data_IF_912930251615
#
_entry.id   IF_912930251615
#
_cell.length_a   1.000
_cell.length_b   1.000
_cell.length_c   1.000
_cell.angle_alpha   90.00
_cell.angle_beta   90.00
_cell.angle_gamma   90.00
#
_symmetry.space_group_name_H-M   'P 1'
#
loop_
_entity.id
_entity.type
_entity.pdbx_description
1 polymer ?
#
# COMPACT_ATOMS: atom_id res chain seq x y z
N UNK A 1 14.74 20.38 9.55
CA UNK A 1 15.29 19.83 10.37
C UNK A 1 16.93 20.90 10.91
N UNK A 2 17.35 20.33 12.01
CA UNK A 2 18.00 21.88 12.63
C UNK A 2 19.64 20.63 12.71
N UNK A 3 20.57 21.45 12.43
CA UNK A 3 21.73 20.82 12.99
C UNK A 3 22.48 21.82 13.98
N UNK A 4 22.34 21.68 15.11
CA UNK A 4 22.61 22.80 16.31
C UNK A 4 24.36 23.22 16.37
N UNK A 5 24.79 21.90 16.13
CA UNK A 5 26.62 22.15 16.06
C UNK A 5 26.78 23.47 14.98
N UNK A 6 25.95 23.49 13.69
CA UNK A 6 26.13 24.12 12.69
C UNK A 6 25.80 25.63 13.02
N UNK A 7 24.43 25.96 13.93
CA UNK A 7 23.18 26.69 14.40
C UNK A 7 22.58 27.08 13.14
N UNK A 8 22.42 25.53 12.24
CA UNK A 8 21.37 26.29 10.82
C UNK A 8 20.33 25.39 10.67
N UNK A 9 18.76 25.64 10.05
CA UNK A 9 17.98 25.30 10.45
C UNK A 9 17.56 24.98 9.02
N UNK A 10 16.28 24.14 8.12
CA UNK A 10 15.89 24.19 7.12
C UNK A 10 14.56 23.78 7.45
N UNK A 11 13.28 24.95 7.40
CA UNK A 11 12.30 24.71 7.22
C UNK A 11 11.51 24.55 5.62
N UNK A 12 11.04 23.83 5.00
CA UNK A 12 10.22 23.97 3.67
C UNK A 12 8.80 23.92 4.44
N UNK A 13 7.78 24.52 3.37
CA UNK A 13 5.85 24.51 3.87
C UNK A 13 6.13 23.93 2.27
N UNK A 14 5.12 23.36 2.01
CA UNK A 14 4.51 22.78 1.24
C UNK A 14 3.07 21.74 1.19
N UNK A 15 2.50 22.38 0.67
CA UNK A 15 0.69 21.90 0.22
C UNK A 15 -0.02 21.30 -0.65
N UNK A 16 0.98 19.90 -1.07
CA UNK A 16 0.37 19.08 -1.90
C UNK A 16 0.89 17.92 -2.11
N UNK A 17 0.70 17.18 -1.19
CA UNK A 17 0.30 15.70 -1.02
C UNK A 17 1.85 14.91 -1.48
N UNK A 18 2.20 14.20 -2.12
CA UNK A 18 3.17 13.19 -2.36
C UNK A 18 4.53 13.44 -3.18
N UNK A 19 3.75 14.77 -4.30
CA UNK A 19 4.61 15.82 -5.02
C UNK A 19 5.48 16.31 -3.99
N UNK A 20 5.07 16.83 -3.23
CA UNK A 20 5.45 18.13 -1.96
C UNK A 20 6.68 17.48 -1.53
N UNK A 21 6.11 15.99 -0.96
CA UNK A 21 7.17 15.55 0.24
C UNK A 21 8.70 14.99 -0.55
N UNK A 22 8.59 14.84 -1.70
CA UNK A 22 9.84 14.53 -2.66
C UNK A 22 10.01 16.21 -3.22
N UNK A 23 9.24 17.17 -3.30
CA UNK A 23 10.48 18.25 -3.83
C UNK A 23 11.15 18.80 -2.00
N UNK A 24 10.13 18.73 -1.13
CA UNK A 24 10.77 18.96 0.47
C UNK A 24 12.02 18.30 0.47
N UNK A 25 12.10 17.16 0.23
CA UNK A 25 13.37 16.25 0.14
C UNK A 25 14.75 16.73 -0.44
N UNK A 26 14.27 16.90 -1.54
CA UNK A 26 15.40 17.33 -2.86
C UNK A 26 15.99 19.01 -2.54
N UNK A 27 15.12 19.85 -1.86
CA UNK A 27 15.58 20.84 -1.47
C UNK A 27 16.09 21.03 -0.05
N UNK A 28 15.62 19.99 0.92
CA UNK A 28 16.54 20.66 2.11
C UNK A 28 17.59 19.87 2.11
N UNK A 29 17.51 18.86 1.57
CA UNK A 29 19.49 18.36 1.39
C UNK A 29 19.77 18.75 0.93
N UNK A 30 19.76 19.47 -0.67
CA UNK A 30 20.32 20.36 -1.56
C UNK A 30 20.78 21.66 -0.52
N UNK A 31 19.99 22.52 0.15
CA UNK A 31 20.40 23.61 1.16
C UNK A 31 21.17 23.66 1.80
N UNK A 32 21.17 21.78 2.59
CA UNK A 32 22.26 21.45 3.50
C UNK A 32 23.75 21.14 3.20
N UNK A 33 23.69 20.32 2.05
CA UNK A 33 24.96 20.43 0.83
C UNK A 33 25.45 21.49 0.47
N UNK A 34 24.85 22.68 0.16
CA UNK A 34 25.33 24.15 0.08
C UNK A 34 26.11 24.51 1.41
N UNK A 35 25.16 24.09 2.42
CA UNK A 35 25.86 24.56 3.78
C UNK A 35 26.69 24.44 4.29
N UNK A 36 27.14 22.99 3.82
CA UNK A 36 28.10 22.25 3.96
C UNK A 36 29.49 21.62 3.05
N UNK A 37 29.22 23.01 2.36
CA UNK A 37 29.91 23.06 0.94
C UNK A 37 30.32 21.97 0.22
N UNK A 38 29.44 20.76 -0.09
CA UNK A 38 29.91 19.73 -0.64
C UNK A 38 30.08 20.28 -1.95
N UNK A 39 30.90 19.50 -2.55
CA UNK A 39 31.29 20.21 -4.13
C UNK A 39 30.27 19.24 -4.77
N UNK A 40 29.55 19.74 -6.28
CA UNK A 40 28.54 19.28 -6.92
C UNK A 40 29.01 17.62 -7.11
N UNK A 41 29.69 17.33 -7.51
CA UNK A 41 30.36 15.61 -7.59
C UNK A 41 30.10 14.82 -6.85
N UNK A 42 30.31 15.52 -5.56
CA UNK A 42 29.89 14.49 -4.49
C UNK A 42 28.42 14.54 -4.15
N UNK A 43 27.60 15.21 -3.90
CA UNK A 43 26.30 15.41 -3.84
C UNK A 43 25.09 14.36 -3.94
N UNK A 44 24.42 14.02 -3.18
CA UNK A 44 23.69 12.66 -3.02
C UNK A 44 23.32 13.85 -3.77
N UNK A 45 21.89 12.56 -5.01
CA UNK A 45 21.57 12.85 -6.15
C UNK A 45 19.77 12.30 -5.91
N UNK A 46 19.45 13.53 -4.92
CA UNK A 46 18.16 13.19 -4.47
C UNK A 46 17.11 13.35 -5.46
N UNK A 47 17.11 13.69 -6.44
CA UNK A 47 16.53 14.20 -7.42
C UNK A 47 16.33 12.82 -8.77
N UNK A 48 17.50 12.45 -8.87
CA UNK A 48 17.52 10.98 -9.46
C UNK A 48 16.86 10.11 -9.10
N UNK A 49 17.19 9.79 -8.25
CA UNK A 49 16.55 8.14 -7.09
C UNK A 49 14.71 8.55 -6.44
N UNK A 50 14.66 9.90 -6.34
CA UNK A 50 12.85 10.16 -6.41
C UNK A 50 12.70 9.72 -7.97
N UNK A 51 13.29 10.26 -8.91
CA UNK A 51 12.43 10.30 -9.99
C UNK A 51 12.57 8.67 -10.86
N UNK A 52 13.14 8.03 -10.24
CA UNK A 52 13.32 6.49 -10.30
C UNK A 52 12.28 5.80 -9.90
N UNK A 53 12.32 5.91 -8.09
CA UNK A 53 11.47 5.87 -7.40
C UNK A 53 9.56 6.14 -8.16
N UNK A 54 9.45 7.08 -8.40
CA UNK A 54 8.44 7.67 -9.03
C UNK A 54 7.98 6.91 -10.06
N UNK A 55 8.82 6.56 -11.19
CA UNK A 55 8.88 5.46 -12.49
C UNK A 55 8.73 4.12 -11.91
N UNK A 56 9.50 3.74 -11.39
CA UNK A 56 8.88 2.31 -10.17
C UNK A 56 7.51 1.86 -9.69
N UNK A 57 6.99 3.51 -9.06
CA UNK A 57 5.69 3.40 -8.33
C UNK A 57 4.74 3.30 -9.56
N UNK A 58 4.84 3.87 -10.42
CA UNK A 58 4.35 4.31 -11.87
C UNK A 58 3.82 2.71 -12.37
N UNK A 59 4.80 2.18 -12.65
CA UNK A 59 5.07 0.81 -13.00
C UNK A 59 3.71 -0.48 -12.11
N UNK A 60 4.40 -0.27 -11.09
CA UNK A 60 3.77 -1.51 -10.17
C UNK A 60 2.09 -0.84 -9.85
N UNK A 61 1.82 0.62 -10.06
CA UNK A 61 0.36 1.19 -10.04
C UNK A 61 -0.53 0.86 -10.85
N UNK A 62 0.56 0.48 -12.05
CA UNK A 62 -0.39 -0.22 -13.32
C UNK A 62 -0.14 -1.73 -13.96
N UNK A 63 1.08 -1.81 -13.02
CA UNK A 63 0.80 -4.00 -13.00
C UNK A 63 0.79 -4.44 -11.84
N UNK A 64 0.16 -4.38 -10.76
CA UNK A 64 0.03 -4.93 -9.45
C UNK A 64 -0.23 -6.14 -9.73
N UNK A 65 -0.47 -6.87 -10.39
CA UNK A 65 -0.87 -8.28 -11.06
C UNK A 65 0.88 -9.16 -11.28
N UNK A 66 1.52 -8.32 -12.15
CA UNK A 66 2.60 -8.80 -12.46
C UNK A 66 3.59 -8.75 -11.65
N UNK A 67 3.60 -8.06 -10.66
CA UNK A 67 4.55 -7.62 -9.56
C UNK A 67 4.39 -8.51 -8.16
N UNK A 68 3.28 -8.53 -7.63
CA UNK A 68 2.66 -9.02 -6.32
C UNK A 68 2.53 -10.59 -6.75
N UNK A 69 2.09 -10.91 -8.26
CA UNK A 69 2.12 -13.21 -8.34
C UNK A 69 2.70 -12.67 -9.66
N UNK A 70 3.98 -12.79 -9.82
CA UNK A 70 4.56 -12.79 -11.30
C UNK A 70 4.11 -14.58 -11.57
N UNK A 71 3.92 -15.61 -10.59
CA UNK A 71 4.08 -16.48 -10.93
C UNK A 71 2.39 -17.25 -11.32
N UNK A 72 1.83 -16.66 -11.31
CA UNK A 72 0.17 -17.07 -11.21
C UNK A 72 -0.61 -17.70 -12.22
N UNK A 73 -1.30 -18.83 -12.65
CA UNK A 73 -1.46 -19.24 -13.68
C UNK A 73 -2.53 -18.22 -14.79
N UNK A 74 -2.09 -18.72 -16.41
CA UNK A 74 -2.61 -18.01 -16.89
C UNK A 74 -4.10 -17.88 -16.96
N UNK A 75 -4.58 -18.64 -16.50
CA UNK A 75 -6.02 -18.77 -16.02
C UNK A 75 -6.38 -19.11 -15.10
N UNK A 76 -6.87 -17.99 -14.01
CA UNK A 76 -7.52 -17.94 -12.79
C UNK A 76 -7.93 -19.21 -12.38
N UNK A 77 -7.31 -19.58 -11.08
CA UNK A 77 -8.41 -20.61 -10.48
C UNK A 77 -8.83 -20.16 -9.64
N UNK A 78 -10.31 -20.51 -9.44
CA UNK A 78 -11.80 -20.34 -8.42
C UNK A 78 -11.09 -19.95 -6.90
N UNK A 79 -11.62 -19.36 -6.40
CA UNK A 79 -11.42 -18.69 -4.91
C UNK A 79 -12.07 -20.32 -4.47
N UNK A 80 -11.29 -20.88 -3.18
CA UNK A 80 -11.59 -22.09 -2.09
C UNK A 80 -12.85 -21.72 -2.09
N UNK A 81 -13.20 -20.95 -1.59
CA UNK A 81 -14.97 -20.25 -0.56
C UNK A 81 -15.40 -19.34 -1.50
N UNK A 82 -16.98 -19.08 -1.88
CA UNK A 82 -17.82 -17.87 -2.12
C UNK A 82 -16.93 -16.69 -1.23
N UNK A 83 -17.23 -15.43 -2.18
CA UNK A 83 -17.07 -14.03 -1.27
C UNK A 83 -17.60 -13.52 -0.08
N UNK A 84 -19.01 -14.41 -0.33
CA UNK A 84 -20.07 -13.85 1.00
C UNK A 84 -19.13 -14.78 2.21
N UNK A 85 -18.57 -15.90 2.30
CA UNK A 85 -17.84 -17.04 3.56
C UNK A 85 -16.45 -15.87 3.80
N UNK A 86 -16.25 -15.19 2.64
CA UNK A 86 -15.11 -14.32 3.49
C UNK A 86 -15.38 -13.21 3.80
N UNK A 87 -17.21 -12.75 4.54
CA UNK A 87 -16.90 -11.49 5.03
C UNK A 87 -17.24 -11.81 6.35
N UNK A 88 -17.02 -11.06 7.67
CA UNK A 88 -16.89 -10.71 8.49
C UNK A 88 -15.55 -9.98 9.26
N UNK A 89 -15.48 -10.49 10.41
CA UNK A 89 -14.61 -9.77 11.26
C UNK A 89 -13.21 -10.79 11.17
N UNK A 90 -12.17 -9.61 11.26
CA UNK A 90 -10.52 -10.03 11.25
C UNK A 90 -9.88 -9.34 12.01
N UNK A 91 -9.26 -9.83 12.75
CA UNK A 91 -8.01 -8.97 14.33
C UNK A 91 -6.28 -9.55 14.11
N UNK A 92 -6.03 -8.45 14.61
CA UNK A 92 -4.73 -8.45 14.90
C UNK A 92 -4.45 -7.67 15.84
N UNK A 93 -3.39 -7.85 16.90
CA UNK A 93 -3.20 -7.29 18.01
C UNK A 93 -2.62 -5.90 17.48
N UNK A 94 -1.37 -5.52 16.99
CA UNK A 94 -1.27 -4.14 16.52
C UNK A 94 -1.99 -3.35 15.55
N UNK A 95 -2.55 -3.95 14.68
CA UNK A 95 -3.63 -3.75 13.55
C UNK A 95 -5.18 -3.49 14.18
N UNK A 96 -5.47 -3.90 15.30
CA UNK A 96 -6.49 -4.03 15.34
C UNK A 96 -7.90 -4.73 14.74
N UNK A 97 -8.75 -4.39 14.40
CA UNK A 97 -10.20 -5.09 13.97
C UNK A 97 -10.48 -4.38 12.97
N UNK A 98 -9.98 -4.99 11.57
CA UNK A 98 -10.86 -4.78 10.24
C UNK A 98 -12.54 -5.86 10.08
N UNK A 99 -13.12 -5.00 9.51
CA UNK A 99 -14.61 -5.68 8.60
C UNK A 99 -14.45 -6.00 7.21
N UNK A 100 -14.86 -6.81 7.18
CA UNK A 100 -15.18 -7.11 5.37
C UNK A 100 -16.75 -7.25 4.77
N UNK A 101 -16.65 -6.45 4.12
CA UNK A 101 -18.61 -6.42 3.52
C UNK A 101 -18.75 -6.77 2.35
N UNK A 102 -19.52 -7.22 1.45
CA UNK A 102 -19.63 -6.73 0.63
C UNK A 102 -20.17 -5.30 -0.01
N UNK A 103 -19.86 -4.88 -1.33
CA UNK A 103 -20.21 -3.62 -1.70
C UNK A 103 -20.56 -3.29 -3.42
N UNK A 104 -21.72 -2.61 -3.96
CA UNK A 104 -21.78 -2.42 -5.14
C UNK A 104 -20.76 -1.35 -5.54
N UNK A 105 -19.83 -1.71 -6.34
CA UNK A 105 -18.94 -0.48 -7.00
C UNK A 105 -19.63 -0.35 -8.59
N UNK A 106 -20.07 0.42 -8.84
CA UNK A 106 -20.62 1.06 -10.07
C UNK A 106 -19.47 1.50 -11.04
N UNK A 107 -18.93 1.07 -11.98
CA UNK A 107 -18.19 1.99 -13.07
C UNK A 107 -18.94 2.12 -14.52
N UNK A 108 -18.67 3.41 -14.74
CA UNK A 108 -19.59 3.84 -15.84
C UNK A 108 -19.25 2.83 -16.98
N UNK A 109 -18.28 2.18 -17.08
CA UNK A 109 -17.65 1.54 -19.05
C UNK A 109 -18.09 -0.05 -18.60
N UNK A 110 -17.97 -1.08 -17.08
CA UNK A 110 -18.40 -1.74 -16.90
C UNK A 110 -19.85 -2.66 -16.14
N UNK A 111 -20.60 -0.95 -15.76
CA UNK A 111 -21.85 -1.71 -14.92
C UNK A 111 -21.51 -1.96 -13.31
N UNK A 112 -22.39 -2.40 -13.07
CA UNK A 112 -22.20 -2.38 -11.24
C UNK A 112 -21.60 -3.77 -11.07
N UNK A 113 -20.71 -3.76 -10.25
CA UNK A 113 -20.60 -5.34 -9.70
C UNK A 113 -20.12 -5.04 -8.41
N UNK A 114 -19.89 -6.20 -7.36
CA UNK A 114 -19.90 -6.55 -6.32
C UNK A 114 -18.71 -6.70 -5.83
N UNK A 115 -18.25 -5.91 -4.88
CA UNK A 115 -16.49 -5.85 -4.71
C UNK A 115 -16.41 -6.48 -2.86
N UNK A 116 -15.51 -6.67 -2.55
CA UNK A 116 -14.77 -7.15 -1.27
C UNK A 116 -14.53 -6.12 -0.70
N UNK A 117 -14.94 -5.19 0.82
CA UNK A 117 -14.04 -4.16 1.19
C UNK A 117 -13.88 -4.57 2.30
N UNK A 118 -12.86 -4.27 2.92
CA UNK A 118 -12.19 -4.12 4.35
C UNK A 118 -12.20 -2.67 4.80
N UNK A 119 -12.90 -2.20 6.38
CA UNK A 119 -12.44 -0.84 6.44
C UNK A 119 -12.16 -1.39 8.15
N UNK A 120 -11.92 -0.36 8.76
CA UNK A 120 -11.11 -0.43 10.17
C UNK A 120 -12.48 0.79 10.79
N UNK A 121 -13.42 0.34 11.61
CA UNK A 121 -13.81 1.25 12.14
C UNK A 121 -13.28 2.38 13.32
N UNK A 122 -12.02 1.71 13.79
CA UNK A 122 -11.63 1.90 15.27
C UNK A 122 -10.43 3.48 14.63
N UNK A 123 -10.13 3.47 13.39
CA UNK A 123 -9.22 4.58 12.88
C UNK A 123 -9.34 4.74 11.80
N UNK A 124 -9.49 6.31 11.97
CA UNK A 124 -9.59 6.73 11.10
C UNK A 124 -8.88 7.33 9.86
N UNK A 125 -7.50 6.46 10.04
CA UNK A 125 -6.35 7.45 9.46
C UNK A 125 -5.49 5.73 8.56
N UNK A 126 -6.06 5.13 8.69
CA UNK A 126 -6.20 3.72 7.54
C UNK A 126 -7.32 3.37 6.88
N UNK A 127 -7.33 4.27 5.72
CA UNK A 127 -8.22 3.89 4.92
C UNK A 127 -9.20 2.33 4.47
N UNK A 128 -10.01 2.61 3.46
CA UNK A 128 -10.75 1.78 3.16
C UNK A 128 -9.53 0.56 2.42
N UNK A 129 -9.70 -0.50 2.35
CA UNK A 129 -9.20 -1.85 1.26
C UNK A 129 -9.92 -2.35 0.88
N UNK A 130 -10.22 -2.14 -0.38
CA UNK A 130 -10.61 -3.05 -1.51
C UNK A 130 -9.92 -4.14 -2.35
N UNK A 131 -10.93 -5.64 -2.42
CA UNK A 131 -10.01 -6.59 -2.75
C UNK A 131 -10.71 -7.04 -4.16
N UNK A 132 -9.41 -7.82 -4.76
CA UNK A 132 -9.64 -7.69 -6.46
C UNK A 132 -8.88 -9.11 -6.66
N UNK A 133 -10.05 -10.21 -7.01
CA UNK A 133 -9.22 -11.74 -7.43
C UNK A 133 -8.54 -11.87 -8.25
N UNK A 134 -7.40 -12.45 -7.90
CA UNK A 134 -6.32 -13.00 -8.73
C UNK A 134 -6.38 -14.20 -9.09
N UNK A 135 -6.04 -15.63 -8.45
CA UNK A 135 -6.04 -16.76 -8.71
C UNK A 135 -5.88 -17.57 -7.35
N UNK A 136 -7.00 -18.68 -7.33
CA UNK A 136 -7.13 -19.34 -5.89
C UNK A 136 -7.44 -18.12 -4.66
N UNK A 137 -6.72 -18.61 -3.80
CA UNK A 137 -7.29 -18.04 -2.55
C UNK A 137 -6.23 -16.65 -2.48
N UNK A 138 -5.59 -16.04 -3.66
CA UNK A 138 -4.63 -14.81 -3.91
C UNK A 138 -5.71 -13.43 -4.59
N UNK A 139 -5.31 -12.14 -3.59
CA UNK A 139 -6.29 -11.35 -3.62
C UNK A 139 -5.21 -9.77 -4.35
N UNK A 140 -5.43 -9.10 -4.53
CA UNK A 140 -4.66 -7.60 -4.48
C UNK A 140 -5.29 -6.82 -3.71
N UNK A 141 -4.85 -6.10 -2.49
CA UNK A 141 -5.15 -5.18 -1.42
C UNK A 141 -5.37 -4.03 -1.74
N UNK A 142 -6.25 -3.17 -2.54
CA UNK A 142 -5.97 -1.74 -2.98
C UNK A 142 -6.23 -1.07 -1.81
N UNK A 143 -5.36 -0.39 -1.01
CA UNK A 143 -5.29 0.46 0.02
C UNK A 143 -5.34 1.85 -0.54
N UNK A 144 -6.88 2.39 0.32
CA UNK A 144 -7.31 4.15 -0.25
C UNK A 144 -7.41 4.62 1.21
N UNK A 145 -6.64 5.35 1.22
CA UNK A 145 -6.62 6.52 2.31
C UNK A 145 -7.22 8.17 1.60
N UNK A 146 -8.78 8.18 2.17
CA UNK A 146 -9.76 9.00 1.08
C UNK A 146 -9.35 10.23 1.82
N UNK A 147 -8.21 10.78 2.80
CA UNK A 147 -7.63 12.20 2.77
C UNK A 147 -6.33 12.51 2.12
N UNK A 148 -6.05 11.25 1.36
CA UNK A 148 -5.23 11.36 0.32
C UNK A 148 -4.98 11.67 -1.08
N UNK A 149 -5.48 12.19 -2.33
CA UNK A 149 -5.99 11.92 -3.49
C UNK A 149 -5.02 11.22 -4.17
N UNK A 150 -3.60 10.19 -4.11
CA UNK A 150 -3.03 10.35 -4.93
C UNK A 150 -2.25 8.94 -4.33
N UNK A 151 -2.42 8.19 -3.56
CA UNK A 151 -1.57 7.49 -3.37
C UNK A 151 -2.46 5.85 -2.60
N UNK A 152 -3.19 5.39 -4.04
CA UNK A 152 -3.49 4.22 -3.84
C UNK A 152 -2.32 3.27 -3.53
N UNK A 153 -2.37 2.71 -1.69
CA UNK A 153 -1.01 2.00 -1.39
C UNK A 153 -1.43 0.36 -2.15
N UNK A 154 -1.07 -0.21 -2.11
CA UNK A 154 -1.75 -1.90 -3.19
C UNK A 154 -0.37 -2.85 -2.53
N UNK A 155 -0.93 -3.91 -2.09
CA UNK A 155 -0.72 -5.69 -1.40
C UNK A 155 -1.04 -6.58 -1.64
N UNK A 156 -0.19 -7.62 -1.49
CA UNK A 156 -1.15 -8.84 -1.84
C UNK A 156 -1.94 -8.95 -0.13
N UNK A 157 -2.87 -9.74 -1.04
CA UNK A 157 -3.65 -10.47 0.11
C UNK A 157 -4.16 -12.16 0.03
N UNK A 158 -3.73 -12.45 0.89
CA UNK A 158 -3.69 -14.29 0.89
C UNK A 158 -5.13 -14.66 2.04
N UNK A 159 -6.20 -15.44 1.73
CA UNK A 159 -6.99 -15.84 2.37
C UNK A 159 -6.89 -17.35 2.72
N UNK A 160 -6.74 -17.68 3.81
CA UNK A 160 -6.18 -18.79 4.62
C UNK A 160 -7.33 -19.92 5.59
N UNK A 161 -7.45 -21.09 4.91
CA UNK A 161 -8.23 -22.21 5.46
C UNK A 161 -8.20 -22.71 6.52
N UNK A 162 -9.01 -23.03 7.42
CA UNK A 162 -8.70 -24.10 8.53
C UNK A 162 -9.16 -25.63 7.53
N UNK A 163 -8.68 -26.79 8.26
CA UNK A 163 -8.78 -28.41 7.86
C UNK A 163 -10.17 -28.67 7.31
N UNK A 164 -10.90 -27.84 7.33
CA UNK A 164 -12.11 -27.94 7.32
C UNK A 164 -12.79 -27.02 6.42
N UNK A 165 -12.06 -26.33 5.41
CA UNK A 165 -12.02 -25.42 4.66
C UNK A 165 -12.90 -24.12 4.95
N UNK A 166 -12.87 -23.97 6.14
CA UNK A 166 -14.24 -22.30 7.04
C UNK A 166 -12.60 -21.10 6.47
N UNK A 167 -12.82 -19.90 6.44
CA UNK A 167 -11.58 -19.28 6.38
C UNK A 167 -11.21 -19.10 7.55
N UNK A 168 -9.73 -18.91 7.72
CA UNK A 168 -8.92 -19.01 9.31
C UNK A 168 -8.92 -17.49 9.32
N UNK A 169 -8.00 -17.01 8.44
CA UNK A 169 -7.16 -15.53 8.34
C UNK A 169 -7.25 -15.15 7.08
N UNK A 170 -6.93 -13.76 7.24
CA UNK A 170 -6.39 -13.01 6.22
C UNK A 170 -4.97 -12.46 6.07
N UNK A 171 -3.80 -12.63 5.31
CA UNK A 171 -2.65 -12.14 5.35
C UNK A 171 -2.68 -10.84 4.58
N UNK A 172 -2.13 -10.08 4.74
CA UNK A 172 -1.95 -8.91 3.84
C UNK A 172 -0.28 -8.55 3.72
N UNK A 173 0.13 -8.59 3.04
CA UNK A 173 1.82 -7.83 2.34
C UNK A 173 2.08 -6.40 1.77
N UNK A 174 2.19 -5.76 2.75
CA UNK A 174 2.38 -4.30 2.07
C UNK A 174 3.78 -4.06 1.48
N UNK A 175 4.63 -4.98 1.70
CA UNK A 175 5.92 -4.74 1.78
C UNK A 175 5.98 -5.38 0.08
N UNK A 176 6.41 -4.32 -1.01
CA UNK A 176 6.70 -4.90 -2.38
C UNK A 176 7.86 -5.71 -2.75
N UNK A 177 7.60 -6.53 -3.50
CA UNK A 177 9.18 -7.12 -3.79
C UNK A 177 9.93 -6.56 -4.46
N UNK A 178 11.31 -6.72 -4.37
CA UNK A 178 12.30 -5.48 -4.83
C UNK A 178 12.66 -4.12 -3.97
N UNK A 179 11.66 -3.97 -3.06
CA UNK A 179 12.10 -3.11 -1.88
C UNK A 179 12.37 -3.32 -0.48
N UNK A 180 12.57 -2.33 0.48
CA UNK A 180 13.29 -2.63 0.96
C UNK A 180 12.13 -3.06 2.39
N UNK A 181 12.51 -3.78 2.75
CA UNK A 181 10.95 -4.47 3.75
C UNK A 181 10.48 -3.12 4.61
N UNK A 182 9.32 -2.61 4.69
CA UNK A 182 8.73 -1.19 5.34
C UNK A 182 7.64 -2.15 6.45
N UNK A 183 6.95 -2.64 6.03
CA UNK A 183 6.65 -3.93 7.26
C UNK A 183 6.05 -5.35 6.66
N UNK A 184 6.19 -6.63 7.82
CA UNK A 184 6.13 -7.78 7.65
C UNK A 184 4.62 -8.26 6.71
N UNK A 185 4.70 -9.41 6.37
CA UNK A 185 3.10 -9.85 6.17
C UNK A 185 2.28 -9.89 7.58
N UNK A 186 1.36 -9.01 7.46
CA UNK A 186 0.55 -8.74 8.74
C UNK A 186 -0.93 -9.88 8.29
N UNK A 187 -0.79 -10.89 9.66
CA UNK A 187 -1.63 -11.87 9.40
C UNK A 187 -3.25 -12.01 10.80
N UNK A 188 -4.55 -11.13 9.67
CA UNK A 188 -5.41 -11.02 10.90
C UNK A 188 -6.33 -12.58 10.79
N UNK A 189 -6.25 -12.61 12.04
CA UNK A 189 -7.56 -14.01 12.76
C UNK A 189 -8.65 -13.46 12.24
N UNK A 190 -9.59 -14.59 11.35
CA UNK A 190 -10.94 -14.58 11.54
C UNK A 190 -11.54 -14.43 12.89
N UNK A 191 -12.55 -13.39 13.37
CA UNK A 191 -13.03 -13.30 15.07
C UNK A 191 -14.57 -13.69 15.00
N UNK A 192 -15.09 -14.96 14.94
CA UNK A 192 -16.55 -15.36 15.23
C UNK A 192 -17.53 -15.89 13.81
#
# INVERSE_FOLDING_TARGET
MWLPSLKYGVVVFSNSGAASRSLDTILSLRLLEDRLGVSPKDRYRAADKIGEDGRRNEYILTHPRDVLYPERPTTPLPATASQSQLLGRYYESGYGMMYLTEEAETDKSSGTRTILVARRRDRASLGETRFEHVSGDYWIAHVWDPDVEDSPGYGGGHFKFDVGGRVAALEITLSLPGRDINEGIITFDKVG
#
